data_IF_416766995869
#
_entry.id   IF_416766995869
#
_cell.length_a   1.000
_cell.length_b   1.000
_cell.length_c   1.000
_cell.angle_alpha   90.00
_cell.angle_beta   90.00
_cell.angle_gamma   90.00
#
_symmetry.space_group_name_H-M   'P 1'
#
loop_
_entity.id
_entity.type
_entity.pdbx_description
1 polymer ?
#
# COMPACT_ATOMS: atom_id res chain seq x y z
N UNK A 1 -0.18 -19.19 -35.13
CA UNK A 1 -0.36 -17.48 -34.87
C UNK A 1 -0.11 -17.50 -33.38
N UNK A 2 1.12 -17.14 -33.18
CA UNK A 2 1.61 -17.83 -31.78
C UNK A 2 2.01 -16.25 -31.23
N UNK A 3 0.59 -15.67 -30.54
CA UNK A 3 -0.01 -14.38 -30.23
C UNK A 3 0.51 -14.55 -28.37
N UNK A 4 1.28 -15.66 -28.01
CA UNK A 4 0.86 -15.56 -26.15
C UNK A 4 2.17 -16.99 -25.91
N UNK A 5 3.66 -16.51 -26.27
CA UNK A 5 4.59 -17.12 -26.10
C UNK A 5 4.91 -16.02 -24.91
N UNK A 6 5.12 -16.34 -23.32
CA UNK A 6 5.34 -15.50 -22.20
C UNK A 6 7.13 -14.85 -22.51
N UNK A 7 7.83 -15.96 -23.50
CA UNK A 7 8.92 -15.46 -23.59
C UNK A 7 9.16 -13.76 -24.39
N UNK A 8 7.91 -13.40 -24.69
CA UNK A 8 8.27 -12.02 -25.34
C UNK A 8 8.03 -11.01 -24.40
N UNK A 9 7.28 -11.53 -23.15
CA UNK A 9 7.33 -10.36 -22.34
C UNK A 9 8.66 -10.32 -21.40
N UNK A 10 9.46 -11.19 -21.67
CA UNK A 10 10.56 -11.22 -21.00
C UNK A 10 11.46 -10.57 -21.25
N UNK A 11 11.92 -10.84 -22.87
CA UNK A 11 12.22 -9.52 -23.44
C UNK A 11 12.38 -8.50 -23.32
N UNK A 12 10.93 -8.34 -23.81
CA UNK A 12 10.62 -6.57 -23.07
C UNK A 12 11.05 -5.85 -21.63
N UNK A 13 10.32 -7.01 -20.59
CA UNK A 13 10.63 -6.33 -19.31
C UNK A 13 12.50 -6.18 -19.33
N UNK A 14 13.45 -7.38 -19.89
CA UNK A 14 14.89 -7.14 -19.70
C UNK A 14 15.20 -5.77 -20.83
N UNK A 15 14.71 -5.44 -21.61
CA UNK A 15 14.84 -4.42 -23.04
C UNK A 15 14.62 -3.12 -21.93
N UNK A 16 13.06 -3.00 -21.31
CA UNK A 16 13.13 -1.87 -20.72
C UNK A 16 13.55 -1.56 -19.22
N UNK A 17 14.36 -2.41 -18.63
CA UNK A 17 15.23 -2.71 -17.34
C UNK A 17 16.85 -1.65 -18.17
N UNK A 18 17.32 -2.48 -19.12
CA UNK A 18 18.22 -1.88 -19.83
C UNK A 18 17.90 -0.36 -20.21
N UNK A 19 16.73 0.42 -20.53
CA UNK A 19 16.76 1.70 -20.79
C UNK A 19 16.46 2.54 -19.70
N UNK A 20 15.68 2.07 -18.97
CA UNK A 20 15.32 2.60 -17.84
C UNK A 20 16.14 2.49 -16.29
N UNK A 21 17.13 1.35 -16.48
CA UNK A 21 18.13 1.56 -15.34
C UNK A 21 17.26 0.45 -14.25
N UNK A 22 17.76 -0.98 -13.78
CA UNK A 22 17.24 -1.74 -12.68
C UNK A 22 16.81 -0.74 -11.56
N UNK A 23 17.35 0.55 -11.34
CA UNK A 23 16.82 1.33 -9.53
C UNK A 23 15.88 1.79 -10.27
N UNK A 24 15.56 2.46 -11.36
CA UNK A 24 14.56 3.58 -11.59
C UNK A 24 12.97 2.54 -12.03
N UNK A 25 13.51 1.98 -12.37
CA UNK A 25 11.82 0.58 -12.91
C UNK A 25 11.29 0.21 -11.33
N UNK A 26 12.00 0.00 -10.45
CA UNK A 26 10.72 -0.35 -9.26
C UNK A 26 10.98 1.10 -8.15
N UNK A 27 11.77 2.06 -8.42
CA UNK A 27 11.42 3.23 -7.95
C UNK A 27 10.25 4.39 -8.23
N UNK A 28 9.79 4.12 -9.73
CA UNK A 28 9.17 4.59 -10.50
C UNK A 28 7.65 3.45 -10.39
N UNK A 29 7.94 2.69 -10.20
CA UNK A 29 6.30 1.49 -9.91
C UNK A 29 5.92 1.61 -8.61
N UNK A 30 6.98 2.01 -7.62
CA UNK A 30 6.66 2.56 -6.14
C UNK A 30 5.73 3.86 -5.77
N UNK A 31 6.91 4.98 -6.53
CA UNK A 31 6.16 6.54 -6.63
C UNK A 31 4.36 6.27 -6.91
N UNK A 32 4.33 5.34 -8.28
CA UNK A 32 3.13 5.15 -9.39
C UNK A 32 1.85 4.61 -8.13
N UNK A 33 2.79 3.37 -7.60
CA UNK A 33 1.71 2.83 -6.71
C UNK A 33 1.23 3.06 -5.72
N UNK A 34 1.81 3.99 -5.26
CA UNK A 34 1.27 4.58 -3.71
C UNK A 34 0.61 5.74 -3.77
N UNK A 35 0.65 6.36 -5.12
CA UNK A 35 -0.17 7.72 -6.09
C UNK A 35 -1.66 6.35 -6.45
N UNK A 36 -1.45 5.08 -6.82
CA UNK A 36 -3.25 4.45 -7.24
C UNK A 36 -3.43 4.10 -6.20
N UNK A 37 -2.84 3.94 -5.26
CA UNK A 37 -3.11 3.36 -3.93
C UNK A 37 -4.45 4.33 -3.52
N UNK A 38 -3.61 5.47 -3.25
CA UNK A 38 -4.86 6.70 -3.06
C UNK A 38 -6.10 6.67 -3.95
N UNK A 39 -5.51 7.35 -5.39
CA UNK A 39 -6.94 7.13 -6.09
C UNK A 39 -7.92 5.65 -6.30
N UNK A 40 -7.18 4.92 -5.79
CA UNK A 40 -8.01 3.43 -5.78
C UNK A 40 -9.30 3.66 -4.49
N UNK A 41 -8.33 3.96 -3.10
CA UNK A 41 -9.29 4.19 -2.02
C UNK A 41 -10.71 5.19 -2.15
N UNK A 42 -10.04 6.56 -2.71
CA UNK A 42 -11.35 7.34 -3.35
C UNK A 42 -12.30 7.19 -4.25
N UNK A 43 -11.69 6.65 -5.52
CA UNK A 43 -12.60 5.49 -6.25
C UNK A 43 -13.39 4.71 -6.17
N UNK A 44 -12.73 4.20 -4.96
CA UNK A 44 -13.44 3.09 -3.94
C UNK A 44 -14.48 3.36 -3.46
N UNK A 45 -14.49 4.32 -2.36
CA UNK A 45 -15.49 5.25 -1.96
C UNK A 45 -16.71 5.58 -2.41
N UNK A 46 -16.53 5.95 -4.28
CA UNK A 46 -17.16 6.59 -4.83
C UNK A 46 -17.82 5.35 -5.72
N UNK A 47 -17.51 4.53 -5.32
CA UNK A 47 -18.38 3.03 -6.11
C UNK A 47 -18.92 2.38 -4.87
N UNK A 48 -18.62 2.53 -3.67
CA UNK A 48 -19.63 1.69 -2.62
C UNK A 48 -20.57 2.36 -2.39
N UNK A 49 -20.94 3.56 -2.51
CA UNK A 49 -22.63 3.99 -2.81
C UNK A 49 -23.25 3.31 -3.67
N UNK A 50 -23.00 2.51 -4.63
CA UNK A 50 -23.71 1.62 -5.26
C UNK A 50 -23.34 0.08 -4.26
N UNK A 51 -24.63 -0.74 -4.26
CA UNK A 51 -24.92 -1.54 -3.27
C UNK A 51 -23.82 -2.82 -2.71
N UNK A 52 -23.09 -3.23 -1.76
CA UNK A 52 -21.86 -3.66 -1.55
C UNK A 52 -21.91 -5.81 -2.07
N UNK A 53 -21.23 -6.09 -2.72
CA UNK A 53 -20.79 -7.81 -3.18
C UNK A 53 -19.83 -7.58 -1.64
N UNK A 54 -20.56 -8.31 -0.89
CA UNK A 54 -19.61 -8.67 0.30
C UNK A 54 -18.41 -9.66 0.02
N UNK A 55 -17.20 -9.76 0.08
CA UNK A 55 -16.35 -10.23 0.38
C UNK A 55 -15.11 -10.45 1.49
N UNK A 56 -15.44 -11.25 2.35
CA UNK A 56 -14.99 -10.95 3.76
C UNK A 56 -13.15 -11.77 3.18
N UNK A 57 -12.30 -10.05 3.62
CA UNK A 57 -10.93 -10.55 3.51
C UNK A 57 -10.53 -11.59 4.85
N UNK A 58 -9.85 -12.30 4.76
CA UNK A 58 -9.17 -13.23 5.54
C UNK A 58 -7.78 -12.55 6.02
N UNK A 59 -7.85 -12.30 7.61
CA UNK A 59 -6.17 -12.13 8.24
C UNK A 59 -6.22 -10.87 7.99
N UNK A 60 -6.56 -9.55 9.12
CA UNK A 60 -5.52 -7.78 9.07
C UNK A 60 -4.70 -8.91 10.54
N UNK A 61 -3.24 -8.66 10.33
CA UNK A 61 -2.58 -8.33 11.61
C UNK A 61 -3.35 -7.11 12.58
N UNK A 62 -3.33 -7.70 13.56
CA UNK A 62 -3.67 -6.52 14.82
C UNK A 62 -2.58 -5.57 15.26
N UNK A 63 -2.84 -4.07 14.56
CA UNK A 63 -1.33 -3.03 15.39
C UNK A 63 -1.76 -3.40 16.96
N UNK A 64 -0.36 -3.94 17.14
CA UNK A 64 -0.75 -3.86 18.85
C UNK A 64 -0.92 -2.19 19.03
N UNK A 65 -1.65 -1.84 19.90
CA UNK A 65 -1.34 -0.47 20.46
C UNK A 65 -0.43 -0.46 21.14
N UNK A 66 0.51 0.77 20.79
CA UNK A 66 1.24 1.06 22.14
C UNK A 66 0.84 1.49 23.48
N UNK A 67 0.70 0.78 24.28
CA UNK A 67 1.00 1.13 25.85
C UNK A 67 1.19 2.39 25.85
N UNK A 68 1.07 3.29 25.85
CA UNK A 68 0.95 4.93 26.60
C UNK A 68 0.59 4.48 28.22
N UNK A 69 2.22 4.53 28.49
CA UNK A 69 2.47 4.48 30.18
C UNK A 69 2.19 5.55 30.47
N UNK A 70 0.69 5.32 31.30
CA UNK A 70 0.31 6.33 32.37
C UNK A 70 1.37 6.29 33.06
N UNK A 71 1.86 7.44 33.36
CA UNK A 71 2.70 8.31 34.48
C UNK A 71 1.73 8.32 35.48
N UNK A 72 2.01 8.16 36.84
CA UNK A 72 1.06 8.15 37.30
C UNK A 72 1.15 9.87 37.98
N UNK A 73 -0.52 10.65 38.06
CA UNK A 73 -0.49 11.87 38.38
C UNK A 73 0.23 12.08 39.99
N UNK A 74 1.15 12.75 39.86
CA UNK A 74 1.83 13.29 41.58
C UNK A 74 0.69 14.83 41.47
N UNK A 75 0.04 14.55 42.65
CA UNK A 75 -0.56 15.64 42.89
C UNK A 75 -0.24 16.53 44.21
N UNK A 76 1.08 16.78 44.63
CA UNK A 76 2.20 17.12 45.53
C UNK A 76 2.91 18.29 45.25
N UNK A 77 2.20 19.32 44.36
CA UNK A 77 3.31 20.98 44.30
C UNK A 77 2.34 21.69 44.95
N UNK A 78 1.51 21.73 46.13
CA UNK A 78 0.52 23.18 46.51
C UNK A 78 0.48 22.90 47.68
N UNK A 79 2.06 22.82 48.65
CA UNK A 79 1.59 23.10 49.99
C UNK A 79 3.24 23.30 50.39
N UNK A 80 4.23 24.29 49.73
CA UNK A 80 5.05 24.67 51.11
C UNK A 80 5.35 26.08 50.72
#
# INVERSE_FOLDING_TARGET
MGALQPWHWLILALVFILLFGAKRLPDAARSLGKSMRIFKAEVKELHQDAPPQVNPPAGAPTPVASERVEAPADPDARSA
#
